data_IF_380342896857
#
_entry.id   IF_380342896857
#
_cell.length_a   1.000
_cell.length_b   1.000
_cell.length_c   1.000
_cell.angle_alpha   90.00
_cell.angle_beta   90.00
_cell.angle_gamma   90.00
#
_symmetry.space_group_name_H-M   'P 1'
#
loop_
_entity.id
_entity.type
_entity.pdbx_description
1 polymer ?
#
# COMPACT_ATOMS: atom_id res chain seq x y z
N UNK A 1 -3.91 25.45 6.03
CA UNK A 1 -3.75 24.16 5.41
C UNK A 1 -4.47 23.02 4.81
N UNK A 2 -5.10 23.17 3.64
CA UNK A 2 -6.05 22.40 3.60
C UNK A 2 -5.20 21.02 3.31
N UNK A 3 -5.64 19.85 4.56
CA UNK A 3 -5.04 18.38 4.25
C UNK A 3 -6.44 18.12 2.83
N UNK A 4 -5.89 18.04 1.59
CA UNK A 4 -6.58 17.04 1.15
C UNK A 4 -6.52 15.51 1.47
N UNK A 5 -8.26 15.31 1.99
CA UNK A 5 -8.18 13.91 2.66
C UNK A 5 -8.13 12.95 1.08
N UNK A 6 -6.55 12.39 1.29
CA UNK A 6 -6.37 11.49 0.40
C UNK A 6 -7.36 9.94 1.02
N UNK A 7 -8.60 9.90 -0.02
CA UNK A 7 -9.09 8.93 0.09
C UNK A 7 -8.59 8.00 -0.67
N UNK A 8 -7.64 7.51 0.06
CA UNK A 8 -7.43 5.63 -0.44
C UNK A 8 -8.25 4.85 -0.37
N UNK A 9 -8.69 4.07 -1.88
CA UNK A 9 -9.73 2.43 -1.72
C UNK A 9 -8.49 1.84 -1.70
N UNK A 10 -8.51 1.64 0.12
CA UNK A 10 -7.91 0.47 0.74
C UNK A 10 -8.90 -0.72 1.28
N UNK A 11 -8.45 -1.89 0.81
CA UNK A 11 -9.32 -2.83 1.41
C UNK A 11 -8.51 -3.73 2.33
N UNK A 12 -9.21 -4.13 3.98
CA UNK A 12 -8.39 -4.58 4.84
C UNK A 12 -7.98 -5.98 4.76
N UNK A 13 -6.95 -6.17 4.82
CA UNK A 13 -6.50 -7.71 4.51
C UNK A 13 -6.45 -8.57 5.45
N UNK A 14 -5.39 -7.58 6.68
CA UNK A 14 -5.54 -8.59 7.82
C UNK A 14 -5.08 -7.18 8.96
N UNK A 15 -4.90 -7.61 10.41
CA UNK A 15 -4.91 -6.90 11.31
C UNK A 15 -4.01 -7.91 12.52
N UNK A 16 -2.75 -7.55 12.55
CA UNK A 16 -1.89 -7.49 13.30
C UNK A 16 -1.92 -6.76 14.81
N UNK A 17 -0.99 -7.44 15.84
CA UNK A 17 -1.38 -6.81 17.41
C UNK A 17 -1.05 -5.39 17.50
N UNK A 18 0.31 -5.23 16.68
CA UNK A 18 0.94 -3.30 16.40
C UNK A 18 0.45 -2.98 14.79
N UNK A 19 -0.38 -3.89 13.84
CA UNK A 19 -0.11 -2.86 12.92
C UNK A 19 -1.76 -3.49 11.97
N UNK A 20 -2.06 -2.71 11.00
CA UNK A 20 -3.06 -3.24 9.95
C UNK A 20 -2.63 -3.22 8.84
N UNK A 21 -3.10 -4.31 7.72
CA UNK A 21 -2.22 -4.21 6.05
C UNK A 21 -3.30 -4.13 5.50
N UNK A 22 -3.54 -3.16 4.67
CA UNK A 22 -4.67 -3.11 3.81
C UNK A 22 -4.16 -3.14 2.26
N UNK A 23 -5.09 -3.73 1.87
CA UNK A 23 -4.33 -3.36 0.03
C UNK A 23 -4.85 -2.28 -0.70
N UNK A 24 -4.41 -1.73 -1.36
CA UNK A 24 -4.67 -0.70 -2.46
C UNK A 24 -5.71 -1.31 -3.15
N UNK A 25 -6.44 -0.71 -3.84
CA UNK A 25 -7.65 -1.58 -4.62
C UNK A 25 -8.12 0.02 -5.98
N UNK A 26 -7.65 0.84 -5.83
CA UNK A 26 -7.53 1.92 -7.10
C UNK A 26 -7.22 1.72 -8.22
N UNK A 27 -5.83 0.81 -8.29
CA UNK A 27 -5.11 0.27 -9.11
C UNK A 27 -5.00 1.46 -10.50
N UNK A 28 -4.82 2.89 -9.77
CA UNK A 28 -3.90 3.72 -10.95
C UNK A 28 -2.86 3.90 -10.50
N UNK A 29 -2.09 2.98 -9.88
CA UNK A 29 -0.90 2.89 -10.05
C UNK A 29 -0.60 1.82 -10.74
N UNK A 30 0.10 1.56 -11.87
CA UNK A 30 0.02 0.26 -12.70
C UNK A 30 1.68 -0.16 -12.62
N UNK A 31 2.48 0.95 -12.71
CA UNK A 31 4.05 0.43 -13.28
C UNK A 31 5.16 1.05 -11.95
N UNK A 32 6.41 0.38 -11.68
CA UNK A 32 7.25 0.70 -10.72
C UNK A 32 8.60 0.23 -11.81
N UNK A 33 9.58 1.16 -12.03
CA UNK A 33 10.77 0.32 -12.50
C UNK A 33 10.82 -0.28 -13.45
N UNK A 34 9.68 0.42 -15.05
CA UNK A 34 9.11 -0.33 -15.92
C UNK A 34 8.31 -2.03 -15.82
N UNK A 35 8.51 -2.16 -15.06
CA UNK A 35 7.41 -3.51 -14.12
C UNK A 35 5.83 -3.17 -13.76
N UNK A 36 4.94 -3.73 -14.47
CA UNK A 36 3.63 -4.25 -13.84
C UNK A 36 3.46 -4.29 -12.74
N UNK A 37 2.64 -3.51 -11.80
CA UNK A 37 2.40 -4.25 -10.17
C UNK A 37 0.80 -4.83 -10.42
N UNK A 38 1.55 -6.02 -10.02
CA UNK A 38 0.34 -6.79 -9.52
C UNK A 38 -0.92 -6.52 -8.27
N UNK A 39 0.34 -5.94 -7.12
CA UNK A 39 -0.39 -6.00 -5.63
C UNK A 39 0.77 -4.95 -4.68
N UNK A 40 -0.16 -4.04 -4.47
CA UNK A 40 0.42 -2.89 -3.14
C UNK A 40 -0.35 -3.14 -2.09
N UNK A 41 0.69 -3.43 -1.16
CA UNK A 41 0.01 -3.36 0.73
C UNK A 41 0.14 -2.48 1.31
N UNK A 42 -0.38 -1.65 1.82
CA UNK A 42 0.30 -0.95 2.69
C UNK A 42 0.10 -0.78 4.88
N UNK A 43 0.89 -0.52 4.97
CA UNK A 43 0.97 -1.56 6.82
C UNK A 43 0.60 0.24 7.70
N UNK A 44 -0.13 0.06 8.32
CA UNK A 44 -0.37 1.28 9.10
C UNK A 44 -0.49 0.90 10.94
N UNK A 45 -0.01 1.63 11.44
CA UNK A 45 0.58 1.51 12.92
C UNK A 45 0.03 2.72 13.64
N UNK A 46 -1.19 2.78 14.41
CA UNK A 46 -1.38 4.06 14.99
C UNK A 46 -2.09 5.34 13.72
N UNK A 47 -3.23 4.32 12.53
CA UNK A 47 -2.99 5.72 11.44
C UNK A 47 -1.64 5.80 10.40
N UNK A 48 -0.78 5.76 11.23
CA UNK A 48 0.38 5.97 10.75
C UNK A 48 0.78 4.81 9.43
N UNK A 49 1.12 5.31 7.93
CA UNK A 49 1.77 4.33 6.79
C UNK A 49 2.76 4.30 7.35
N UNK A 50 3.59 3.02 8.08
CA UNK A 50 5.32 3.03 7.88
C UNK A 50 6.08 1.72 7.18
N UNK A 51 5.22 1.15 6.56
CA UNK A 51 5.82 0.34 5.09
C UNK A 51 4.89 0.23 4.04
N UNK A 52 5.40 -0.01 3.04
CA UNK A 52 4.55 -0.19 1.54
C UNK A 52 5.74 -1.24 1.12
N UNK A 53 4.31 -2.30 1.09
CA UNK A 53 5.28 -3.56 0.17
C UNK A 53 4.48 -3.30 -1.38
N UNK A 54 5.34 -3.53 -2.81
CA UNK A 54 4.76 -3.64 -3.86
C UNK A 54 5.18 -4.71 -4.54
N UNK A 55 4.48 -5.47 -4.96
CA UNK A 55 4.58 -6.87 -5.81
C UNK A 55 4.34 -6.76 -7.27
N UNK A 56 5.35 -6.85 -8.26
CA UNK A 56 5.20 -6.93 -9.44
C UNK A 56 5.59 -8.42 -9.89
N UNK A 57 5.32 -8.86 -10.95
CA UNK A 57 5.47 -10.30 -11.49
C UNK A 57 6.94 -10.48 -11.16
N UNK A 58 8.12 -9.94 -11.25
CA UNK A 58 9.30 -10.29 -11.29
C UNK A 58 9.60 -10.03 -10.02
N UNK A 59 9.72 -9.10 -9.18
CA UNK A 59 10.03 -8.42 -7.77
C UNK A 59 8.75 -7.93 -6.80
N UNK A 60 9.50 -7.96 -5.48
CA UNK A 60 8.98 -7.44 -4.31
C UNK A 60 9.37 -6.37 -3.73
N UNK A 61 9.13 -4.89 -3.83
CA UNK A 61 9.41 -3.74 -3.10
C UNK A 61 9.47 -3.36 -2.15
N UNK A 62 10.22 -3.19 -1.48
CA UNK A 62 9.83 -2.69 0.13
C UNK A 62 10.28 -1.37 0.59
N UNK A 63 9.57 -0.50 0.71
CA UNK A 63 9.73 1.23 1.33
C UNK A 63 9.32 0.96 2.83
N UNK A 64 10.26 1.71 3.51
CA UNK A 64 10.01 1.92 4.88
C UNK A 64 10.10 3.09 5.10
#
# INVERSE_FOLDING_TARGET
MQYENWEFDLELVSTKKSYEVYKYIKEDIEEINEELIEQIHLYFELDILFKVEIKTHYNLFTLL
#
